data_IF_930064707798
#
_entry.id   IF_930064707798
#
_cell.length_a   1.000
_cell.length_b   1.000
_cell.length_c   1.000
_cell.angle_alpha   90.00
_cell.angle_beta   90.00
_cell.angle_gamma   90.00
#
_symmetry.space_group_name_H-M   'P 1'
#
loop_
_entity.id
_entity.type
_entity.pdbx_description
1 polymer ?
#
# COMPACT_ATOMS: atom_id res chain seq x y z
N UNK A 1 -5.27 7.88 -16.13
CA UNK A 1 -5.28 6.38 -16.58
C UNK A 1 -6.34 6.51 -17.34
N UNK A 2 -7.30 5.61 -16.79
CA UNK A 2 -8.69 5.25 -17.93
C UNK A 2 -9.05 6.22 -19.13
N UNK A 3 -9.34 7.36 -17.93
CA UNK A 3 -9.90 8.41 -18.57
C UNK A 3 -8.97 9.15 -19.50
N UNK A 4 -7.91 9.13 -19.21
CA UNK A 4 -6.78 9.17 -20.49
C UNK A 4 -6.80 8.38 -21.47
N UNK A 5 -6.89 7.13 -21.22
CA UNK A 5 -6.57 6.29 -22.47
C UNK A 5 -8.15 6.45 -23.67
N UNK A 6 -9.29 6.89 -23.14
CA UNK A 6 -10.60 7.32 -23.32
C UNK A 6 -10.36 9.17 -24.34
N UNK A 7 -8.95 9.22 -24.12
CA UNK A 7 -8.77 10.65 -24.36
C UNK A 7 -8.76 11.95 -23.87
N UNK A 8 -9.68 11.65 -22.65
CA UNK A 8 -10.31 13.04 -21.84
C UNK A 8 -8.93 13.01 -20.86
N UNK A 9 -8.57 14.14 -20.66
CA UNK A 9 -7.82 14.95 -19.78
C UNK A 9 -8.33 14.84 -18.20
N UNK A 10 -7.95 14.06 -16.94
CA UNK A 10 -8.40 14.21 -15.80
C UNK A 10 -7.95 15.42 -15.28
N UNK A 11 -8.09 16.17 -14.45
CA UNK A 11 -8.09 17.76 -13.74
C UNK A 11 -8.88 17.07 -12.25
N UNK A 12 -7.91 16.50 -11.18
CA UNK A 12 -8.20 16.14 -10.03
C UNK A 12 -7.86 17.53 -9.23
N UNK A 13 -8.53 18.23 -8.62
CA UNK A 13 -8.72 18.90 -7.41
C UNK A 13 -8.79 18.55 -6.18
N UNK A 14 -7.47 19.13 -5.49
CA UNK A 14 -7.36 18.27 -3.86
C UNK A 14 -8.14 19.14 -2.79
N UNK A 15 -8.91 18.77 -2.37
CA UNK A 15 -10.08 19.67 -1.47
C UNK A 15 -11.10 20.96 -2.11
N UNK A 16 -11.68 20.18 -2.38
CA UNK A 16 -12.62 21.59 -3.86
C UNK A 16 -13.78 21.91 -2.55
N UNK A 17 -13.62 21.23 -1.64
CA UNK A 17 -14.88 21.99 -0.65
C UNK A 17 -14.05 21.85 0.86
N UNK A 18 -13.25 23.00 1.13
CA UNK A 18 -12.47 22.68 2.55
C UNK A 18 -13.33 22.64 3.62
N UNK A 19 -14.37 22.91 3.72
CA UNK A 19 -15.86 22.35 4.79
C UNK A 19 -16.20 20.68 4.79
N UNK A 20 -15.78 20.54 3.44
CA UNK A 20 -15.98 18.91 3.41
C UNK A 20 -15.17 18.11 2.60
N UNK A 21 -13.93 18.05 4.04
CA UNK A 21 -12.39 17.30 3.25
C UNK A 21 -12.29 16.13 2.39
N UNK A 22 -13.85 15.23 3.20
CA UNK A 22 -13.71 13.81 2.61
C UNK A 22 -14.32 13.67 0.96
N UNK A 23 -14.87 14.80 0.41
CA UNK A 23 -15.01 15.08 -0.85
C UNK A 23 -14.12 14.86 -1.81
N UNK A 24 -13.82 14.29 -2.95
CA UNK A 24 -12.67 14.00 -3.82
C UNK A 24 -13.31 14.63 -4.94
N UNK A 25 -12.84 15.52 -5.96
CA UNK A 25 -13.36 15.95 -7.42
C UNK A 25 -12.46 15.89 -8.42
N UNK A 26 -12.76 15.53 -9.26
CA UNK A 26 -12.59 14.88 -10.73
C UNK A 26 -13.37 15.71 -11.73
N UNK A 27 -12.71 16.25 -12.22
CA UNK A 27 -12.78 17.00 -14.01
C UNK A 27 -12.69 16.38 -14.86
N UNK A 28 -13.19 16.29 -16.09
CA UNK A 28 -13.25 15.76 -17.15
C UNK A 28 -12.60 17.20 -17.82
N UNK A 29 -11.65 17.82 -18.53
CA UNK A 29 -10.63 18.63 -19.24
C UNK A 29 -11.14 18.60 -20.81
N UNK A 30 -9.91 18.43 -21.59
CA UNK A 30 -10.04 18.49 -22.47
C UNK A 30 -9.15 17.62 -23.10
N UNK A 31 -8.47 17.49 -24.53
CA UNK A 31 -8.09 16.08 -25.23
C UNK A 31 -6.86 16.01 -24.58
N UNK A 32 -6.38 14.87 -24.04
CA UNK A 32 -4.77 14.73 -23.57
C UNK A 32 -3.81 15.46 -24.49
N UNK A 33 -2.55 15.88 -24.25
CA UNK A 33 -1.91 16.03 -24.40
C UNK A 33 -0.63 14.98 -23.94
N UNK A 34 -0.11 14.40 -24.33
CA UNK A 34 1.32 13.39 -23.33
C UNK A 34 1.04 12.45 -22.77
N UNK A 35 -0.28 11.14 -23.62
CA UNK A 35 -0.74 10.00 -22.85
C UNK A 35 0.71 8.93 -23.06
N UNK A 36 0.82 8.14 -21.48
CA UNK A 36 1.79 7.10 -21.93
C UNK A 36 1.47 5.68 -22.28
N UNK A 37 1.51 5.43 -23.34
CA UNK A 37 1.22 4.07 -24.58
C UNK A 37 1.66 2.79 -23.30
N UNK A 38 0.16 2.29 -23.01
CA UNK A 38 0.45 0.98 -22.73
C UNK A 38 0.51 1.03 -20.63
N UNK A 39 0.27 2.30 -20.29
CA UNK A 39 0.39 2.56 -18.76
C UNK A 39 -0.96 1.76 -18.30
N UNK A 40 -2.16 2.06 -18.98
CA UNK A 40 -3.21 1.49 -18.62
C UNK A 40 -3.14 -0.11 -18.72
N UNK A 41 -3.07 -1.04 -19.29
CA UNK A 41 -2.37 -2.04 -19.49
C UNK A 41 -1.85 -2.68 -18.07
N UNK A 42 -0.78 -1.69 -18.04
CA UNK A 42 0.46 -2.13 -17.13
C UNK A 42 -0.34 -2.18 -15.64
N UNK A 43 -1.08 -1.14 -15.22
CA UNK A 43 -1.51 -0.99 -14.23
C UNK A 43 -2.59 -2.34 -13.95
N UNK A 44 -3.40 -2.93 -15.38
CA UNK A 44 -3.51 -4.19 -14.79
C UNK A 44 -3.58 -5.40 -14.87
N UNK A 45 -2.13 -5.08 -15.40
CA UNK A 45 -0.87 -6.46 -15.34
C UNK A 45 -0.16 -6.13 -14.11
N UNK A 46 -0.11 -4.93 -13.18
CA UNK A 46 0.63 -5.21 -11.88
C UNK A 46 0.24 -5.80 -10.96
N UNK A 47 0.47 -6.92 -10.53
CA UNK A 47 0.25 -8.05 -9.16
C UNK A 47 0.37 -7.40 -7.78
N UNK A 48 -0.17 -7.28 -7.19
CA UNK A 48 0.51 -7.26 -5.85
C UNK A 48 1.47 -8.60 -5.24
N UNK A 49 2.54 -8.46 -5.15
CA UNK A 49 3.55 -9.85 -4.62
C UNK A 49 3.47 -9.39 -2.66
N UNK A 50 3.01 -10.79 -2.54
CA UNK A 50 3.56 -11.04 -1.43
C UNK A 50 4.72 -12.28 -0.91
N UNK A 51 4.95 -12.99 -1.93
CA UNK A 51 6.02 -13.31 -1.80
C UNK A 51 7.27 -12.85 -1.57
N UNK A 52 8.04 -13.39 -0.67
CA UNK A 52 9.52 -12.67 -0.53
C UNK A 52 10.56 -12.41 -1.62
N UNK A 53 10.74 -10.75 -1.58
CA UNK A 53 11.52 -10.45 -2.84
C UNK A 53 13.25 -10.77 -2.39
N UNK A 54 13.28 -12.63 -2.88
CA UNK A 54 14.81 -12.61 -2.41
C UNK A 54 15.55 -12.61 -4.22
N UNK A 55 16.59 -11.32 -3.94
CA UNK A 55 17.79 -10.85 -4.97
C UNK A 55 18.71 -10.87 -4.43
N UNK A 56 19.65 -11.21 -4.56
CA UNK A 56 21.35 -11.02 -4.40
C UNK A 56 21.71 -10.27 -5.15
N UNK A 57 21.02 -9.84 -6.32
CA UNK A 57 21.58 -8.90 -7.59
C UNK A 57 21.46 -7.88 -6.99
N UNK A 58 22.37 -7.10 -7.29
CA UNK A 58 22.61 -5.41 -6.89
C UNK A 58 22.00 -5.07 -8.13
N UNK A 59 20.76 -4.09 -8.58
CA UNK A 59 20.62 -3.21 -9.53
C UNK A 59 21.53 -2.11 -10.05
N UNK A 60 21.57 -2.03 -11.23
CA UNK A 60 22.29 -1.03 -12.27
C UNK A 60 21.44 0.71 -11.42
N UNK A 61 22.02 1.38 -11.09
CA UNK A 61 21.93 2.64 -10.48
C UNK A 61 20.71 3.30 -11.31
N UNK A 62 20.57 2.84 -12.50
CA UNK A 62 19.44 3.70 -13.41
C UNK A 62 18.32 2.88 -12.96
N UNK A 63 17.72 1.61 -12.60
CA UNK A 63 16.75 0.96 -12.11
C UNK A 63 15.94 2.00 -10.79
N UNK A 64 16.85 2.48 -9.70
CA UNK A 64 16.67 2.72 -8.84
C UNK A 64 16.06 4.41 -9.34
N UNK A 65 16.99 5.14 -9.86
CA UNK A 65 16.36 6.23 -10.40
C UNK A 65 15.15 6.58 -11.00
N UNK A 66 14.83 5.56 -12.02
CA UNK A 66 13.86 5.91 -12.38
C UNK A 66 12.06 5.80 -11.88
N UNK A 67 11.75 4.84 -11.23
CA UNK A 67 10.59 5.35 -9.79
C UNK A 67 11.21 6.43 -9.46
N UNK A 68 11.84 6.93 -8.69
CA UNK A 68 12.47 8.20 -7.93
C UNK A 68 11.90 9.60 -9.09
N UNK A 69 12.57 9.32 -10.49
CA UNK A 69 11.98 10.58 -11.15
C UNK A 69 10.45 10.40 -11.60
N UNK A 70 9.92 8.90 -12.00
CA UNK A 70 8.50 9.22 -12.10
C UNK A 70 7.63 9.07 -11.08
N UNK A 71 8.11 9.05 -9.43
CA UNK A 71 7.48 9.72 -8.15
C UNK A 71 7.86 11.52 -8.39
N UNK A 72 8.76 11.95 -8.02
CA UNK A 72 9.08 13.03 -8.54
C UNK A 72 8.16 14.22 -9.69
N UNK A 73 7.85 13.26 -10.77
CA UNK A 73 7.33 14.09 -11.65
C UNK A 73 5.61 13.90 -11.25
N UNK A 74 5.19 13.02 -9.91
CA UNK A 74 3.83 12.87 -9.70
C UNK A 74 4.06 13.64 -8.30
N UNK A 75 4.66 14.79 -8.04
CA UNK A 75 4.87 15.60 -6.58
C UNK A 75 4.93 14.45 -5.48
N UNK A 76 5.54 13.12 -5.17
CA UNK A 76 5.85 12.63 -4.22
C UNK A 76 7.28 12.25 -4.43
N UNK A 77 7.93 12.23 -2.99
CA UNK A 77 9.19 11.46 -3.13
C UNK A 77 9.58 10.42 -2.83
N UNK A 78 10.09 9.97 -3.73
CA UNK A 78 10.22 8.40 -3.39
C UNK A 78 11.83 8.22 -2.72
N UNK A 79 11.84 7.33 -1.22
CA UNK A 79 13.07 6.80 -0.45
C UNK A 79 13.32 5.66 -0.67
N UNK A 80 14.25 4.92 -1.16
CA UNK A 80 15.14 3.47 -0.98
C UNK A 80 15.52 3.23 0.16
N UNK A 81 15.45 2.53 1.20
CA UNK A 81 15.50 1.97 2.57
C UNK A 81 16.36 1.11 2.18
N UNK A 82 17.62 1.59 2.96
CA UNK A 82 19.20 0.20 2.84
C UNK A 82 18.68 -0.99 3.42
N UNK A 83 19.36 -2.10 2.80
CA UNK A 83 19.47 -3.33 3.55
C UNK A 83 19.55 -3.20 4.87
N UNK A 84 20.34 -2.51 5.47
CA UNK A 84 20.60 -2.22 7.01
C UNK A 84 19.33 -1.67 8.14
N UNK A 85 18.53 -1.00 7.30
CA UNK A 85 17.20 -0.23 7.72
C UNK A 85 16.09 -0.91 7.58
N UNK A 86 16.48 -1.71 6.82
CA UNK A 86 15.05 -3.06 6.34
C UNK A 86 15.00 -3.72 8.01
N UNK A 87 15.64 -4.10 8.61
CA UNK A 87 15.29 -4.11 9.63
C UNK A 87 14.63 -3.61 10.70
N UNK A 88 14.93 -2.68 10.56
CA UNK A 88 14.29 -1.43 11.70
C UNK A 88 12.48 -1.65 11.24
N UNK A 89 12.45 -0.95 9.85
CA UNK A 89 11.30 -1.37 9.74
C UNK A 89 10.32 -2.35 10.15
N UNK A 90 10.80 -3.86 9.58
CA UNK A 90 10.48 -4.88 10.17
C UNK A 90 10.11 -4.60 11.35
N UNK A 91 11.11 -4.68 12.26
CA UNK A 91 10.37 -4.42 13.86
C UNK A 91 9.39 -3.57 13.95
N UNK A 92 9.36 -2.09 13.40
CA UNK A 92 7.85 -1.02 13.83
C UNK A 92 7.00 -1.67 13.22
N UNK A 93 6.80 -2.75 12.01
CA UNK A 93 5.86 -3.44 11.61
C UNK A 93 5.20 -4.58 12.62
N UNK A 94 6.35 -5.00 12.99
CA UNK A 94 5.66 -5.92 14.23
C UNK A 94 5.00 -5.61 14.96
N UNK A 95 5.93 -4.30 15.74
CA UNK A 95 5.44 -3.17 16.82
C UNK A 95 4.15 -3.06 16.81
N UNK A 96 3.58 -2.41 15.91
CA UNK A 96 2.52 -1.77 15.18
C UNK A 96 1.53 -3.18 14.80
N UNK A 97 1.86 -4.32 14.40
CA UNK A 97 0.98 -5.25 14.54
C UNK A 97 0.85 -5.76 16.01
N UNK A 98 1.49 -6.15 16.64
CA UNK A 98 1.19 -5.80 18.63
C UNK A 98 0.33 -5.16 18.63
N UNK A 99 0.60 -3.61 18.53
CA UNK A 99 -0.57 -2.94 19.20
C UNK A 99 -1.69 -3.02 18.71
N UNK A 100 -2.33 -2.91 17.36
CA UNK A 100 -2.82 -2.90 16.62
C UNK A 100 -4.43 -4.54 17.33
N UNK A 101 -3.13 -5.56 17.57
CA UNK A 101 -4.05 -6.79 18.08
C UNK A 101 -4.78 -6.43 19.49
N UNK A 102 -3.81 -5.43 20.41
CA UNK A 102 -4.64 -4.80 21.88
C UNK A 102 -5.84 -3.96 21.43
N UNK A 103 -6.06 -3.17 20.29
CA UNK A 103 -6.36 -2.22 19.91
C UNK A 103 -8.08 -3.28 19.73
N UNK A 104 -9.71 -2.15 19.13
CA UNK A 104 -10.81 -2.35 18.90
C UNK A 104 -10.78 -3.21 17.64
N UNK A 105 -11.56 -4.29 17.72
CA UNK A 105 -11.78 -5.55 16.87
C UNK A 105 -11.71 -4.89 15.32
N UNK A 106 -10.95 -5.37 14.55
CA UNK A 106 -10.78 -5.10 13.44
C UNK A 106 -11.85 -6.35 12.16
N UNK A 107 -12.34 -5.68 11.40
CA UNK A 107 -13.22 -6.76 10.48
C UNK A 107 -13.05 -6.77 9.36
N UNK A 108 -12.35 -8.31 8.81
CA UNK A 108 -11.47 -8.25 7.46
C UNK A 108 -12.60 -8.95 6.37
N UNK A 109 -13.36 -8.09 5.64
CA UNK A 109 -14.04 -8.05 4.73
C UNK A 109 -13.75 -8.56 3.41
N UNK A 110 -13.72 -10.03 2.98
CA UNK A 110 -12.68 -10.74 1.73
C UNK A 110 -13.99 -10.15 0.61
N UNK A 111 -14.05 -9.13 -0.38
CA UNK A 111 -14.85 -9.17 -1.04
C UNK A 111 -14.77 -10.18 -1.92
N UNK A 112 -14.87 -11.00 -2.78
CA UNK A 112 -14.66 -11.85 -3.62
C UNK A 112 -13.55 -11.48 -5.26
N UNK A 113 -12.56 -10.67 -4.82
CA UNK A 113 -11.40 -11.28 -5.95
C UNK A 113 -9.90 -12.51 -5.32
N UNK A 114 -9.90 -13.59 -5.58
CA UNK A 114 -8.22 -14.14 -5.67
C UNK A 114 -8.95 -15.74 -5.07
N UNK A 115 -8.08 -16.49 -4.75
CA UNK A 115 -8.68 -18.02 -4.44
C UNK A 115 -8.86 -18.18 -3.10
N UNK A 116 -9.89 -19.06 -2.91
CA UNK A 116 -10.16 -19.03 -1.24
C UNK A 116 -9.25 -19.57 -0.28
N UNK A 117 -8.94 -18.19 0.38
CA UNK A 117 -7.75 -17.99 1.25
C UNK A 117 -8.22 -19.19 2.73
N UNK A 118 -7.59 -19.57 3.45
CA UNK A 118 -7.87 -20.18 5.18
C UNK A 118 -8.61 -18.87 5.64
N UNK A 119 -9.28 -19.08 6.57
CA UNK A 119 -10.00 -18.18 7.56
C UNK A 119 -9.09 -17.83 8.25
N UNK A 120 -9.15 -16.15 8.45
CA UNK A 120 -8.57 -15.48 9.34
C UNK A 120 -8.59 -15.53 10.59
N UNK A 121 -7.51 -15.89 11.22
CA UNK A 121 -7.43 -16.46 12.48
C UNK A 121 -8.53 -15.52 13.47
N UNK A 122 -9.00 -15.98 13.75
CA UNK A 122 -10.11 -14.97 14.85
C UNK A 122 -9.67 -15.27 16.43
N UNK A 123 -9.47 -13.76 17.27
CA UNK A 123 -9.29 -14.01 18.53
C UNK A 123 -10.61 -15.32 19.42
N UNK A 124 -9.88 -15.77 19.80
CA UNK A 124 -11.42 -16.92 20.71
C UNK A 124 -11.66 -16.02 21.78
N UNK A 125 -12.95 -15.56 21.50
CA UNK A 125 -13.61 -14.78 22.32
C UNK A 125 -14.09 -15.53 24.16
N UNK A 126 -13.56 -16.72 23.70
CA UNK A 126 -14.05 -17.18 25.16
C UNK A 126 -12.51 -17.43 25.91
N UNK A 127 -11.45 -17.23 25.33
CA UNK A 127 -10.09 -16.62 25.58
C UNK A 127 -10.32 -15.48 26.41
N UNK A 128 -11.24 -14.62 27.46
CA UNK A 128 -10.58 -14.43 28.52
C UNK A 128 -9.72 -14.95 29.34
N UNK A 129 -8.67 -14.16 29.67
CA UNK A 129 -7.09 -14.46 30.32
C UNK A 129 -7.21 -15.11 31.04
N UNK A 130 -7.05 -16.74 31.10
CA UNK A 130 -6.64 -17.48 32.21
C UNK A 130 -5.34 -16.90 32.74
N UNK A 131 -4.99 -16.84 34.22
CA UNK A 131 -4.12 -16.32 34.56
C UNK A 131 -2.87 -17.26 34.31
N UNK A 132 -1.77 -16.92 33.07
CA UNK A 132 -0.79 -17.51 32.39
C UNK A 132 0.46 -16.96 33.12
N UNK A 133 0.86 -17.86 33.55
CA UNK A 133 2.36 -17.57 34.40
C UNK A 133 3.28 -17.69 33.30
N UNK A 134 3.13 -17.80 31.83
CA UNK A 134 4.25 -17.64 31.24
C UNK A 134 4.19 -15.97 30.83
N UNK A 135 5.45 -15.51 30.92
CA UNK A 135 5.72 -14.45 30.61
C UNK A 135 5.41 -13.86 28.97
N UNK A 136 4.61 -13.41 28.81
CA UNK A 136 4.85 -12.64 27.53
C UNK A 136 5.84 -11.99 27.25
N UNK A 137 6.54 -12.51 26.44
CA UNK A 137 7.93 -11.83 25.96
C UNK A 137 7.67 -10.25 26.04
N UNK A 138 8.30 -9.36 26.21
CA UNK A 138 8.51 -7.80 26.40
C UNK A 138 8.47 -7.82 25.07
N UNK A 139 7.26 -7.20 24.59
CA UNK A 139 7.16 -6.62 22.81
C UNK A 139 8.78 -5.62 23.63
N UNK A 140 9.44 -5.57 22.74
CA UNK A 140 11.00 -4.62 22.76
C UNK A 140 10.07 -3.25 22.47
#
# INVERSE_FOLDING_TARGET
>A
MAITQCGWEPLTRLLPRPDQPELPAIRLGGLVRGSSPGLYDALRRRPSSRFPFFSERSFPAAVPAEPAEAAHSGGAVLTYVSHADTNRVLRLTTDAECHDATGPAHMVIRLGYGPAGPPSPRRDPTVSAPGSTNPVPPCC
#
